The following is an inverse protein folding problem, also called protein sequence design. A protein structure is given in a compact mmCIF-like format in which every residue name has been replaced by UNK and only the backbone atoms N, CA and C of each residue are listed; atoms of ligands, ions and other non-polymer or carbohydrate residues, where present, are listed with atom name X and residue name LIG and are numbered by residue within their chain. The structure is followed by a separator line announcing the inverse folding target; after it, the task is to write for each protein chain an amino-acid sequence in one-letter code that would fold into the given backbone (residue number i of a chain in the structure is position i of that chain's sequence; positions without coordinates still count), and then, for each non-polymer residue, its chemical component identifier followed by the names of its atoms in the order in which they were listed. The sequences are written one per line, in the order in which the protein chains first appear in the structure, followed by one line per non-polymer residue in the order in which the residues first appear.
data_IF_038358770032
#
_entry.id   IF_038358770032
#
_cell.length_a   1.000
_cell.length_b   1.000
_cell.length_c   1.000
_cell.angle_alpha   90.00
_cell.angle_beta   90.00
_cell.angle_gamma   90.00
#
_symmetry.space_group_name_H-M   'P 1'
#
loop_
_entity.id
_entity.type
_entity.pdbx_description
1 polymer ?
#
# COMPACT_ATOMS: atom_id res chain seq x y z
N UNK A 1 61.80 18.38 -15.35
CA UNK A 1 60.56 16.96 -15.92
C UNK A 1 59.18 17.98 -15.61
N UNK A 2 58.56 18.16 -16.62
CA UNK A 2 57.18 18.97 -16.01
C UNK A 2 56.13 17.58 -15.50
N UNK A 3 55.96 18.01 -14.07
CA UNK A 3 54.52 17.38 -13.53
C UNK A 3 53.13 18.26 -14.25
N UNK A 4 52.43 17.30 -14.70
CA UNK A 4 51.16 17.23 -15.70
C UNK A 4 50.51 17.21 -14.35
N UNK A 5 49.68 18.08 -13.59
CA UNK A 5 48.60 18.07 -12.57
C UNK A 5 47.52 17.99 -13.78
N UNK A 6 46.78 16.82 -13.74
CA UNK A 6 45.33 16.61 -14.39
C UNK A 6 44.55 16.60 -13.11
N UNK A 7 43.63 17.63 -13.23
CA UNK A 7 42.61 18.15 -12.38
C UNK A 7 41.35 17.62 -13.11
N UNK A 8 40.71 16.44 -13.23
CA UNK A 8 39.02 16.16 -13.33
C UNK A 8 38.29 17.01 -12.63
N UNK A 9 37.44 17.82 -13.52
CA UNK A 9 36.55 18.80 -13.15
C UNK A 9 35.65 18.41 -13.30
N UNK A 10 35.38 17.13 -13.59
CA UNK A 10 34.35 16.48 -14.51
C UNK A 10 33.03 16.46 -13.66
N UNK A 11 33.40 16.05 -12.45
CA UNK A 11 32.27 15.74 -11.32
C UNK A 11 31.61 13.90 -11.30
N UNK A 12 32.12 13.43 -12.18
CA UNK A 12 32.01 12.12 -12.24
C UNK A 12 31.99 11.30 -10.70
N UNK A 13 32.77 11.70 -10.00
CA UNK A 13 33.27 11.38 -8.92
C UNK A 13 31.94 11.10 -7.97
N UNK A 14 31.59 12.43 -8.19
CA UNK A 14 30.37 13.21 -7.03
C UNK A 14 28.89 12.57 -7.69
N UNK A 15 29.15 12.46 -8.86
CA UNK A 15 27.68 11.25 -9.46
C UNK A 15 27.75 10.08 -8.74
N UNK A 16 29.23 9.17 -9.20
CA UNK A 16 29.28 8.00 -9.04
C UNK A 16 28.66 7.68 -7.68
N UNK A 17 29.34 8.63 -6.30
CA UNK A 17 28.57 8.50 -4.90
C UNK A 17 27.39 8.62 -4.81
N UNK A 18 26.32 9.57 -5.37
CA UNK A 18 25.02 9.71 -5.38
C UNK A 18 24.46 8.68 -5.70
N UNK A 19 25.00 8.30 -6.36
CA UNK A 19 24.31 6.65 -7.01
C UNK A 19 24.35 5.75 -6.47
N UNK A 20 25.62 5.76 -5.61
CA UNK A 20 25.99 4.45 -4.53
C UNK A 20 25.31 4.87 -3.12
N UNK A 21 24.68 6.19 -3.43
CA UNK A 21 23.88 6.11 -1.78
C UNK A 21 22.69 5.70 -2.13
N UNK A 22 21.97 5.54 -3.68
CA UNK A 22 20.51 5.25 -4.08
C UNK A 22 20.61 3.80 -3.61
N UNK A 23 21.64 3.03 -3.54
CA UNK A 23 21.85 1.34 -3.26
C UNK A 23 21.38 0.97 -1.79
N UNK A 24 22.08 1.98 -0.97
CA UNK A 24 21.56 2.27 0.71
C UNK A 24 20.55 2.14 1.40
N UNK A 25 19.48 2.44 0.12
CA UNK A 25 18.09 2.49 1.01
C UNK A 25 17.19 1.85 -0.23
N UNK A 26 15.91 1.56 0.39
CA UNK A 26 14.72 1.01 -0.45
C UNK A 26 13.64 2.02 0.34
N UNK A 27 12.16 1.31 -0.12
CA UNK A 27 11.21 2.17 0.45
C UNK A 27 10.06 0.75 0.43
N UNK A 28 9.30 0.94 1.74
CA UNK A 28 8.62 -0.45 1.42
C UNK A 28 7.12 0.76 1.49
N UNK A 29 5.93 0.09 0.63
CA UNK A 29 5.21 0.94 0.56
C UNK A 29 3.65 0.11 1.28
N UNK A 30 2.81 0.33 2.34
CA UNK A 30 1.92 -0.53 2.14
C UNK A 30 1.15 -0.34 3.49
N UNK A 31 0.31 -1.32 4.54
CA UNK A 31 0.32 -1.23 5.86
C UNK A 31 1.06 -1.85 6.15
N UNK A 32 2.17 -1.18 7.49
CA UNK A 32 2.96 -1.24 8.03
C UNK A 32 2.16 -1.46 9.75
N UNK A 33 3.59 -1.84 10.16
CA UNK A 33 3.51 -2.55 11.61
C UNK A 33 2.94 -1.64 12.27
N UNK A 34 3.30 -0.29 12.04
CA UNK A 34 2.72 1.02 13.22
C UNK A 34 1.41 0.86 13.06
N UNK A 35 0.57 0.78 11.83
CA UNK A 35 -1.28 0.06 11.99
C UNK A 35 -1.48 -1.29 13.19
N UNK A 36 -1.28 -1.91 13.96
CA UNK A 36 -1.69 -2.75 14.57
C UNK A 36 -2.05 -3.51 14.26
N UNK A 37 -1.56 -4.86 14.58
CA UNK A 37 -2.35 -6.26 14.50
C UNK A 37 -3.45 -6.43 13.45
N UNK A 38 -4.70 -6.01 14.33
CA UNK A 38 -5.92 -6.33 14.01
C UNK A 38 -6.21 -5.16 12.89
N UNK A 39 -5.51 -4.09 12.45
CA UNK A 39 -5.68 -3.79 11.09
C UNK A 39 -5.11 -4.58 9.70
N UNK A 40 -3.49 -4.98 10.19
CA UNK A 40 -3.19 -5.41 9.37
C UNK A 40 -3.67 -7.07 9.12
N UNK A 41 -4.45 -7.65 9.83
CA UNK A 41 -5.32 -8.77 9.51
C UNK A 41 -6.63 -8.69 9.05
N UNK A 42 -6.61 -6.91 8.67
CA UNK A 42 -8.28 -6.80 8.18
C UNK A 42 -7.86 -6.32 6.60
N UNK A 43 -6.49 -6.16 6.46
CA UNK A 43 -6.13 -5.41 5.25
C UNK A 43 -5.71 -6.95 4.63
N UNK A 44 -5.03 -8.16 4.80
CA UNK A 44 -4.81 -9.37 4.50
C UNK A 44 -6.19 -9.90 3.96
N UNK A 45 -6.93 -10.19 4.70
CA UNK A 45 -8.62 -10.70 4.66
C UNK A 45 -9.15 -10.05 3.41
N UNK A 46 -8.64 -8.33 3.00
CA UNK A 46 -9.63 -8.21 1.94
C UNK A 46 -8.26 -8.11 0.60
N UNK A 47 -6.78 -8.21 0.96
CA UNK A 47 -5.91 -8.21 -0.03
C UNK A 47 -6.28 -9.33 -0.74
N UNK A 48 -6.30 -10.38 0.07
CA UNK A 48 -6.63 -12.42 -0.64
C UNK A 48 -7.75 -12.80 -0.12
N UNK A 49 -8.49 -12.43 -0.03
CA UNK A 49 -9.90 -12.84 0.26
C UNK A 49 -10.26 -14.07 1.23
N UNK A 50 -10.77 -14.10 1.90
CA UNK A 50 -10.59 -15.44 2.96
C UNK A 50 -12.47 -16.04 3.37
N UNK A 51 -11.76 -17.61 3.83
CA UNK A 51 -13.33 -17.87 3.76
C UNK A 51 -13.49 -18.32 5.33
N UNK A 52 -14.02 -18.37 6.01
CA UNK A 52 -14.43 -18.67 7.52
C UNK A 52 -15.57 -19.38 7.46
N UNK A 53 -15.29 -20.26 8.44
CA UNK A 53 -15.89 -21.83 8.78
C UNK A 53 -17.46 -21.25 9.65
N UNK A 54 -18.30 -21.48 9.45
CA UNK A 54 -19.14 -21.49 10.32
C UNK A 54 -19.71 -21.59 11.48
N UNK A 55 -19.74 -21.64 12.47
CA UNK A 55 -19.92 -22.13 13.88
C UNK A 55 -21.07 -21.31 14.54
N UNK A 56 -21.79 -22.50 15.24
CA UNK A 56 -23.00 -22.22 16.03
C UNK A 56 -23.12 -20.83 17.16
N UNK A 57 -21.53 -20.37 17.50
CA UNK A 57 -21.52 -19.19 18.23
C UNK A 57 -21.68 -17.75 16.76
N UNK A 58 -21.79 -17.72 16.00
CA UNK A 58 -21.73 -17.20 14.47
C UNK A 58 -23.11 -16.96 14.15
N UNK A 59 -23.78 -18.37 14.10
CA UNK A 59 -25.20 -18.16 13.78
C UNK A 59 -26.01 -17.31 14.97
N UNK A 60 -25.38 -17.70 16.08
CA UNK A 60 -26.07 -16.76 17.57
C UNK A 60 -25.84 -15.59 17.07
N UNK A 61 -24.75 -15.21 16.81
CA UNK A 61 -23.87 -13.74 16.42
C UNK A 61 -24.92 -12.92 15.68
N UNK A 62 -25.42 -13.63 14.72
CA UNK A 62 -25.61 -13.34 13.28
C UNK A 62 -27.52 -12.92 13.51
N UNK A 63 -27.84 -14.19 14.35
CA UNK A 63 -28.99 -13.88 14.95
C UNK A 63 -29.55 -12.53 15.76
N UNK A 64 -28.92 -12.86 16.30
CA UNK A 64 -28.75 -11.47 17.90
C UNK A 64 -28.93 -10.10 17.37
N UNK A 65 -27.60 -9.75 16.47
CA UNK A 65 -26.91 -8.52 15.66
C UNK A 65 -27.70 -7.99 15.19
N UNK A 66 -28.30 -8.96 13.63
CA UNK A 66 -28.62 -8.42 12.19
C UNK A 66 -29.63 -9.16 12.02
N UNK A 67 -30.55 -9.94 12.90
CA UNK A 67 -31.87 -10.21 12.43
C UNK A 67 -31.29 -11.13 11.13
N UNK A 68 -30.28 -12.02 11.09
CA UNK A 68 -29.97 -13.02 9.89
C UNK A 68 -30.16 -13.94 10.18
N UNK A 69 -30.84 -15.06 9.70
CA UNK A 69 -30.92 -16.54 9.87
C UNK A 69 -29.70 -17.38 8.73
N UNK A 70 -28.79 -17.13 9.11
CA UNK A 70 -27.75 -18.51 8.40
C UNK A 70 -28.79 -19.88 8.52
N UNK A 71 -28.86 -20.64 6.74
CA UNK A 71 -28.94 -21.38 6.46
C UNK A 71 -28.58 -22.73 7.12
N UNK A 72 -28.63 -23.88 7.91
CA UNK A 72 -28.68 -24.56 8.13
C UNK A 72 -27.33 -25.26 7.72
N UNK A 73 -27.59 -25.69 6.36
CA UNK A 73 -26.22 -25.97 5.36
C UNK A 73 -25.06 -24.83 4.81
N UNK A 74 -25.12 -24.07 5.04
CA UNK A 74 -24.23 -22.53 5.24
C UNK A 74 -22.89 -23.05 5.90
N UNK A 75 -22.30 -23.77 5.18
CA UNK A 75 -20.86 -23.91 5.88
C UNK A 75 -19.63 -22.90 6.16
N UNK A 76 -19.71 -22.06 5.36
CA UNK A 76 -18.53 -21.46 5.18
C UNK A 76 -19.18 -19.85 4.75
N UNK A 77 -18.82 -18.85 4.96
CA UNK A 77 -18.77 -17.50 5.24
C UNK A 77 -17.30 -16.85 4.23
N UNK A 78 -17.81 -16.84 2.58
CA UNK A 78 -16.65 -16.08 1.98
C UNK A 78 -16.35 -14.65 1.89
N UNK A 79 -15.10 -13.98 2.49
CA UNK A 79 -15.44 -12.74 2.16
C UNK A 79 -14.29 -13.00 0.71
N UNK A 80 -14.82 -12.12 -0.38
CA UNK A 80 -14.01 -12.08 -1.52
C UNK A 80 -12.38 -10.82 -1.49
N UNK A 81 -11.41 -11.85 -2.26
CA UNK A 81 -10.63 -10.56 -2.57
C UNK A 81 -10.97 -9.77 -3.15
N UNK A 82 -10.30 -8.48 -2.96
CA UNK A 82 -10.29 -7.46 -3.46
C UNK A 82 -8.61 -6.26 -3.12
N UNK A 83 -7.76 -6.84 -3.77
CA UNK A 83 -6.71 -6.58 -3.96
C UNK A 83 -6.48 -4.85 -3.98
N UNK A 84 -6.02 -4.12 -2.84
CA UNK A 84 -6.16 -3.04 -3.37
C UNK A 84 -4.81 -2.51 -3.06
N UNK A 85 -3.49 -3.00 -2.31
CA UNK A 85 -1.90 -2.62 -2.54
C UNK A 85 -1.40 -3.30 -3.85
N UNK A 86 -1.73 -5.02 -3.88
CA UNK A 86 -1.28 -5.15 -5.59
C UNK A 86 -1.80 -4.49 -6.58
N UNK A 87 -2.82 -4.09 -6.79
CA UNK A 87 -3.46 -3.84 -7.79
C UNK A 87 -3.81 -2.23 -8.19
N UNK A 88 -3.16 -1.83 -6.87
CA UNK A 88 -2.51 0.03 -6.70
C UNK A 88 -1.52 0.08 -7.38
N UNK A 89 -0.74 -0.44 -6.57
CA UNK A 89 0.91 -0.92 -7.44
C UNK A 89 0.86 -0.67 -8.72
N UNK A 90 0.39 -2.27 -9.05
CA UNK A 90 0.58 -2.51 -10.64
C UNK A 90 -0.22 -1.06 -11.12
N UNK A 91 -1.33 -0.81 -11.47
CA UNK A 91 -2.07 0.59 -11.91
C UNK A 91 -1.22 1.79 -11.58
N UNK A 92 -0.48 1.77 -10.85
CA UNK A 92 0.42 2.97 -10.41
C UNK A 92 1.66 3.06 -11.01
N UNK A 93 2.13 1.61 -11.45
CA UNK A 93 3.74 1.49 -11.64
C UNK A 93 4.05 2.30 -12.85
N UNK A 94 2.78 2.65 -14.04
CA UNK A 94 3.03 3.45 -15.20
C UNK A 94 3.60 4.49 -14.72
N UNK A 95 2.59 5.32 -13.42
CA UNK A 95 3.27 6.83 -12.90
C UNK A 95 4.35 7.23 -12.72
N UNK A 96 4.94 6.13 -12.17
CA UNK A 96 6.77 5.78 -11.97
C UNK A 96 7.55 6.39 -12.46
N UNK A 97 7.35 6.69 -13.64
CA UNK A 97 7.98 7.24 -14.75
C UNK A 97 8.03 8.56 -14.43
N UNK A 98 6.83 9.25 -13.88
CA UNK A 98 7.06 10.84 -13.48
C UNK A 98 8.26 10.98 -13.05
N UNK A 99 8.70 9.88 -11.85
CA UNK A 99 9.84 10.59 -11.21
C UNK A 99 11.75 10.34 -11.56
N UNK A 100 11.71 10.71 -13.34
CA UNK A 100 12.60 9.88 -13.26
C UNK A 100 13.66 11.52 -13.61
N UNK A 101 12.86 12.90 -13.36
CA UNK A 101 13.10 14.42 -13.31
C UNK A 101 13.85 14.27 -11.42
N UNK A 102 13.02 13.56 -10.82
CA UNK A 102 13.29 14.07 -8.89
C UNK A 102 14.93 12.60 -9.03
N UNK A 103 15.01 11.66 -9.70
CA UNK A 103 16.29 10.78 -9.62
C UNK A 103 17.32 11.71 -10.14
N UNK A 104 16.90 12.64 -11.44
CA UNK A 104 18.32 13.55 -11.70
C UNK A 104 18.76 13.99 -10.54
N UNK A 105 17.54 14.68 -10.26
CA UNK A 105 18.35 15.64 -9.08
C UNK A 105 19.06 15.32 -7.63
N UNK A 106 18.89 13.71 -7.80
CA UNK A 106 19.68 13.14 -6.94
C UNK A 106 21.14 13.04 -7.63
N UNK A 107 21.35 12.53 -9.03
CA UNK A 107 22.49 12.57 -9.59
C UNK A 107 22.98 13.54 -9.77
N UNK A 108 22.30 15.04 -9.56
CA UNK A 108 23.05 16.09 -9.78
C UNK A 108 23.78 16.61 -8.33
N UNK A 109 22.99 15.85 -6.88
CA UNK A 109 23.19 16.12 -5.69
C UNK A 109 22.26 17.16 -5.35
N UNK A 110 21.26 17.71 -5.67
CA UNK A 110 19.92 19.08 -5.52
C UNK A 110 19.26 18.16 -4.00
N UNK A 111 18.94 17.29 -4.05
CA UNK A 111 18.32 15.87 -3.16
C UNK A 111 19.11 14.57 -2.94
N UNK A 112 19.22 14.39 -1.11
CA UNK A 112 19.78 13.04 -1.00
C UNK A 112 19.43 11.91 -1.90
N UNK A 113 19.29 11.13 -1.57
CA UNK A 113 18.87 9.42 -1.90
C UNK A 113 18.27 9.01 -0.70
N UNK A 114 17.80 9.70 0.24
CA UNK A 114 16.98 9.38 1.60
C UNK A 114 15.64 10.19 0.99
N UNK A 115 15.84 11.42 0.55
CA UNK A 115 14.99 12.41 0.12
C UNK A 115 14.20 11.88 -1.20
N UNK A 116 14.87 11.54 -2.22
CA UNK A 116 14.13 10.82 -3.13
C UNK A 116 12.95 9.87 -2.68
N UNK A 117 13.65 8.65 -2.16
CA UNK A 117 12.86 7.72 -1.57
C UNK A 117 11.61 8.02 -0.70
N UNK A 118 11.89 9.06 0.42
CA UNK A 118 10.37 9.50 1.03
C UNK A 118 9.80 10.37 -0.24
N UNK A 119 9.96 10.99 -0.96
CA UNK A 119 9.04 11.31 -1.99
C UNK A 119 8.46 10.10 -3.01
N UNK A 120 9.17 9.38 -3.48
CA UNK A 120 8.23 8.03 -4.12
C UNK A 120 7.44 6.86 -2.98
N UNK A 121 8.10 6.95 -1.79
CA UNK A 121 6.99 6.62 -0.50
C UNK A 121 5.78 7.01 -0.89
N UNK A 122 5.62 8.65 -0.32
CA UNK A 122 4.49 9.18 -0.23
C UNK A 122 3.74 9.23 -1.37
N UNK A 123 4.51 9.32 -2.77
CA UNK A 123 3.42 9.66 -4.13
C UNK A 123 2.85 7.77 -4.28
N UNK A 124 3.78 6.72 -3.76
CA UNK A 124 3.08 5.88 -4.25
C UNK A 124 2.18 5.14 -3.04
N UNK A 125 2.03 5.57 -1.17
CA UNK A 125 1.27 5.28 -0.59
C UNK A 125 -0.23 6.41 -1.05
N UNK A 126 -0.39 8.15 -1.40
CA UNK A 126 -1.12 8.09 -1.98
C UNK A 126 -1.86 7.47 -2.91
N UNK A 127 -1.18 6.97 -4.12
CA UNK A 127 -1.76 6.17 -5.29
C UNK A 127 -2.23 5.07 -5.19
N UNK A 128 -1.94 4.44 -4.38
CA UNK A 128 -2.72 2.84 -3.48
C UNK A 128 -3.96 3.78 -2.64
N UNK A 129 -3.42 4.85 -1.61
CA UNK A 129 -5.07 5.20 -1.22
C UNK A 129 -6.12 5.73 -2.02
N UNK A 130 -5.90 5.84 -3.21
CA UNK A 130 -7.23 6.72 -4.15
C UNK A 130 -7.36 5.93 -4.81
N UNK A 131 -6.72 4.57 -4.98
CA UNK A 131 -6.98 3.51 -5.67
C UNK A 131 -8.11 2.61 -4.85
N UNK A 132 -7.66 2.64 -3.08
CA UNK A 132 -8.04 1.62 -2.65
C UNK A 132 -10.18 2.47 -2.82
N UNK A 133 -9.51 3.90 -2.81
CA UNK A 133 -11.22 4.55 -2.54
C UNK A 133 -11.85 4.58 -3.25
N UNK A 134 -11.04 4.81 -4.93
CA UNK A 134 -11.98 5.04 -5.72
C UNK A 134 -12.05 4.52 -7.09
N UNK A 135 -11.12 2.92 -6.71
CA UNK A 135 -11.30 2.17 -8.16
C UNK A 135 -12.04 0.81 -7.43
N UNK A 136 -11.48 0.46 -6.49
CA UNK A 136 -11.97 -0.74 -5.62
C UNK A 136 -13.51 -0.72 -5.32
N UNK A 137 -14.26 -1.25 -6.40
CA UNK A 137 -15.84 -0.87 -6.43
C UNK A 137 -16.25 -2.97 -5.97
N UNK A 138 -15.43 -3.67 -7.27
CA UNK A 138 -15.84 -5.14 -7.27
C UNK A 138 -14.80 -6.13 -6.54
N UNK A 139 -14.83 -6.86 -5.82
CA UNK A 139 -16.72 -7.65 -5.80
C UNK A 139 -16.84 -6.80 -4.90
N UNK A 140 -18.80 -6.38 -4.97
CA UNK A 140 -19.43 -5.47 -4.04
C UNK A 140 -19.96 -5.77 -2.85
N UNK A 141 -20.14 -5.24 -1.73
CA UNK A 141 -20.56 -5.73 -0.52
C UNK A 141 -22.02 -6.13 -0.50
N UNK A 142 -21.82 -7.10 0.60
CA UNK A 142 -23.21 -7.96 0.56
C UNK A 142 -24.05 -6.80 1.51
N UNK A 143 -25.47 -7.23 0.89
CA UNK A 143 -26.83 -6.37 1.26
C UNK A 143 -26.78 -6.12 2.89
N UNK A 144 -26.12 -7.23 3.40
CA UNK A 144 -25.82 -7.13 5.32
C UNK A 144 -24.92 -6.09 5.78
N UNK A 145 -23.97 -5.97 4.63
CA UNK A 145 -22.83 -5.04 5.33
C UNK A 145 -23.35 -3.46 4.80
N UNK A 146 -23.92 -3.39 3.43
CA UNK A 146 -24.32 -2.57 3.11
C UNK A 146 -25.29 -1.40 4.44
N UNK A 147 -26.05 -2.28 4.75
CA UNK A 147 -26.56 -1.53 5.64
C UNK A 147 -26.10 -1.58 7.42
N UNK A 148 -25.24 -2.24 7.74
CA UNK A 148 -24.45 -2.14 8.80
C UNK A 148 -23.51 -1.19 8.98
N UNK A 149 -23.22 -1.11 7.52
CA UNK A 149 -21.56 0.53 7.58
C UNK A 149 -22.78 1.31 7.08
N UNK A 150 -23.27 1.31 6.51
CA UNK A 150 -24.65 2.40 5.29
C UNK A 150 -23.71 3.25 4.07
N UNK A 151 -22.58 2.27 4.02
CA UNK A 151 -21.60 2.49 2.56
C UNK A 151 -21.82 1.22 1.73
N UNK A 152 -21.74 1.84 0.62
CA UNK A 152 -21.38 0.88 -0.58
C UNK A 152 -20.16 0.56 -1.42
N UNK A 153 -19.37 1.25 -0.75
CA UNK A 153 -17.82 1.41 -0.99
C UNK A 153 -17.12 0.09 -0.45
N UNK A 154 -16.72 -0.86 -0.91
CA UNK A 154 -16.14 -2.38 -0.08
C UNK A 154 -15.55 -2.15 0.44
N UNK A 155 -14.40 -1.10 0.87
CA UNK A 155 -12.99 -0.81 1.41
C UNK A 155 -13.13 0.45 2.20
N UNK A 156 -14.21 1.04 2.23
CA UNK A 156 -14.14 2.34 2.91
C UNK A 156 -15.45 1.83 3.94
N UNK A 157 -14.89 2.33 4.77
CA UNK A 157 -15.79 2.68 6.10
C UNK A 157 -15.29 3.52 7.29
N UNK A 158 -14.97 3.54 8.17
CA UNK A 158 -14.48 4.79 8.83
C UNK A 158 -12.97 5.59 8.21
N UNK A 159 -13.08 4.99 7.24
CA UNK A 159 -11.30 5.36 6.32
C UNK A 159 -10.23 4.92 7.27
N UNK A 160 -10.24 3.74 8.20
CA UNK A 160 -9.32 3.85 8.77
C UNK A 160 -8.04 2.83 7.94
N UNK A 161 -8.95 1.82 7.42
CA UNK A 161 -7.95 1.26 6.02
C UNK A 161 -7.00 2.09 5.13
N UNK A 162 -7.68 2.84 4.65
CA UNK A 162 -6.96 4.03 3.66
C UNK A 162 -6.21 4.92 4.56
N UNK A 163 -6.50 5.52 5.63
CA UNK A 163 -5.46 5.95 6.64
C UNK A 163 -3.89 5.23 7.10
N UNK A 164 -4.16 4.14 6.92
CA UNK A 164 -2.93 2.87 7.34
C UNK A 164 -2.37 2.84 6.34
N UNK A 165 -2.32 3.07 4.70
CA UNK A 165 -1.55 2.84 4.46
C UNK A 165 -0.34 4.36 3.84
N UNK A 166 0.62 4.01 4.24
CA UNK A 166 2.12 4.42 4.83
C UNK A 166 3.36 3.76 4.04
N UNK A 167 4.04 4.64 4.27
CA UNK A 167 5.80 4.09 3.97
C UNK A 167 6.66 4.22 4.38
N UNK A 168 7.65 3.23 4.66
CA UNK A 168 9.39 3.41 4.88
C UNK A 168 10.06 3.29 4.30
N UNK A 169 11.21 4.27 4.44
CA UNK A 169 12.37 4.17 3.82
C UNK A 169 13.36 3.26 4.81
N UNK A 170 13.83 2.29 4.54
CA UNK A 170 14.73 1.21 5.18
C UNK A 170 16.09 1.40 4.46
N UNK A 171 17.23 1.44 5.52
CA UNK A 171 18.57 0.76 4.60
C UNK A 171 18.32 -0.52 4.52
N UNK A 172 19.67 -0.89 3.23
CA UNK A 172 19.83 -2.04 3.32
C UNK A 172 20.54 -2.96 4.27
#
# INVERSE_FOLDING_TARGET
MLEINLIDNSGLDEIIKNLEELEKYYVVIGITGKAGSKLIMIANVHEYGCNIPVTDKMRGFFAYNFDVHLKKDTKVIKIPERSFIRSGFDKCNEKFADYEDILMSVVDGDISAKTFYEIIGQGGADMIRDYLINEVKSPANSGLTIRSKGSSNPLVDTGRLANAIDYEVRSV
#
